data_IF_405454434803
#
_entry.id   IF_405454434803
#
_cell.length_a   1.000
_cell.length_b   1.000
_cell.length_c   1.000
_cell.angle_alpha   90.00
_cell.angle_beta   90.00
_cell.angle_gamma   90.00
#
_symmetry.space_group_name_H-M   'P 1'
#
loop_
_entity.id
_entity.type
_entity.pdbx_description
1 polymer ?
#
# COMPACT_ATOMS: atom_id res chain seq x y z
N UNK A 1 -18.78 -9.27 11.05
CA UNK A 1 -17.68 -10.21 10.30
C UNK A 1 -17.41 -10.93 11.56
N UNK A 2 -16.69 -12.13 11.62
CA UNK A 2 -16.17 -12.85 12.71
C UNK A 2 -14.80 -12.59 12.50
N UNK A 3 -14.42 -11.36 12.94
CA UNK A 3 -12.71 -11.26 12.73
C UNK A 3 -12.33 -11.19 14.62
N UNK A 4 -11.27 -11.61 15.07
CA UNK A 4 -10.84 -11.13 16.44
C UNK A 4 -9.25 -10.87 16.19
N UNK A 5 -8.69 -9.82 17.05
CA UNK A 5 -7.85 -9.01 16.75
C UNK A 5 -6.63 -9.41 17.95
N UNK A 6 -5.24 -9.62 17.57
CA UNK A 6 -4.62 -9.74 18.38
C UNK A 6 -3.47 -8.62 18.45
N UNK A 7 -3.16 -7.88 19.66
CA UNK A 7 -2.41 -6.60 19.91
C UNK A 7 -1.37 -7.01 20.06
N UNK A 8 -0.22 -6.63 18.79
CA UNK A 8 1.35 -7.41 19.59
C UNK A 8 1.43 -5.93 20.15
N UNK A 9 2.30 -5.73 20.84
CA UNK A 9 3.33 -4.84 21.81
C UNK A 9 3.32 -5.01 23.57
N UNK A 10 3.71 -3.62 23.95
CA UNK A 10 3.84 -3.24 25.35
C UNK A 10 2.33 -3.45 25.73
N UNK A 11 2.15 -4.89 26.51
CA UNK A 11 0.99 -5.25 26.93
C UNK A 11 0.06 -3.71 27.85
N UNK A 12 0.98 -3.48 28.82
CA UNK A 12 0.31 -2.48 29.55
C UNK A 12 -0.06 -1.01 28.93
N UNK A 13 0.76 -0.78 27.77
CA UNK A 13 0.52 0.54 26.93
C UNK A 13 -0.81 0.03 26.21
N UNK A 14 -0.95 -1.15 25.65
CA UNK A 14 -2.18 -1.72 24.65
C UNK A 14 -3.09 -1.97 25.10
N UNK A 15 -3.45 -2.40 26.72
CA UNK A 15 -4.25 -1.92 27.57
C UNK A 15 -4.96 -0.78 27.96
N UNK A 16 -4.00 0.18 27.89
CA UNK A 16 -4.26 1.61 28.80
C UNK A 16 -4.42 2.40 27.23
N UNK A 17 -4.21 2.02 26.14
CA UNK A 17 -5.16 2.52 24.94
C UNK A 17 -6.11 2.06 24.72
N UNK A 18 -6.92 0.74 24.56
CA UNK A 18 -8.00 0.29 24.75
C UNK A 18 -8.91 0.40 25.57
N UNK A 19 -8.44 1.04 26.96
CA UNK A 19 -9.44 1.20 27.73
C UNK A 19 -10.40 2.80 27.73
N UNK A 20 -9.31 3.71 26.46
CA UNK A 20 -9.76 4.90 25.96
C UNK A 20 -11.26 4.78 25.03
N UNK A 21 -11.38 3.19 24.37
CA UNK A 21 -11.94 2.94 23.17
C UNK A 21 -12.90 2.62 23.68
N UNK A 22 -14.46 2.60 23.10
CA UNK A 22 -15.43 1.69 23.27
C UNK A 22 -15.18 0.35 22.97
N UNK A 23 -14.91 -0.53 23.52
CA UNK A 23 -14.63 -1.99 22.92
C UNK A 23 -15.77 -2.92 23.34
N UNK A 24 -17.02 -2.08 24.01
CA UNK A 24 -18.01 -3.42 24.55
C UNK A 24 -18.74 -4.38 23.47
N UNK A 25 -18.39 -5.64 24.03
CA UNK A 25 -18.96 -6.54 22.91
C UNK A 25 -18.15 -6.49 22.20
N UNK A 26 -17.09 -6.52 22.43
CA UNK A 26 -15.64 -7.05 21.21
C UNK A 26 -14.40 -7.58 22.06
N UNK A 27 -15.27 -7.72 23.43
CA UNK A 27 -13.69 -7.86 24.56
C UNK A 27 -13.83 -9.42 24.24
N UNK A 28 -14.45 -10.49 23.46
CA UNK A 28 -13.72 -11.89 23.49
C UNK A 28 -13.05 -11.82 22.26
N UNK A 29 -12.99 -10.95 21.47
CA UNK A 29 -11.99 -11.12 20.28
C UNK A 29 -11.36 -10.16 19.92
N UNK A 30 -10.74 -10.00 21.40
CA UNK A 30 -9.49 -9.06 21.00
C UNK A 30 -8.81 -9.74 21.97
N UNK A 31 -7.18 -9.74 21.98
CA UNK A 31 -6.55 -10.28 22.78
C UNK A 31 -5.16 -9.63 22.59
N UNK A 32 -4.12 -9.69 23.99
CA UNK A 32 -2.71 -8.88 23.02
C UNK A 32 -1.54 -9.98 23.62
N UNK A 33 -0.83 -10.14 23.05
CA UNK A 33 0.02 -10.80 22.78
C UNK A 33 1.81 -9.89 23.24
N UNK A 34 2.43 -9.29 24.32
CA UNK A 34 3.00 -8.71 24.83
C UNK A 34 4.31 -9.05 23.79
N UNK A 35 5.20 -8.25 23.59
CA UNK A 35 6.25 -7.55 23.10
C UNK A 35 6.90 -6.37 23.76
N UNK A 36 8.20 -6.85 23.93
CA UNK A 36 8.94 -5.70 24.68
C UNK A 36 10.01 -4.83 23.49
N UNK A 37 9.96 -4.81 22.17
CA UNK A 37 11.21 -4.04 21.67
C UNK A 37 9.93 -3.14 20.37
N UNK A 38 10.64 -2.20 20.23
CA UNK A 38 9.97 -1.59 19.23
C UNK A 38 11.08 -0.95 18.03
N UNK A 39 10.58 -1.34 16.73
CA UNK A 39 11.16 -0.89 15.66
C UNK A 39 11.03 0.79 15.14
N UNK A 40 11.96 1.74 15.00
CA UNK A 40 12.03 2.82 15.31
C UNK A 40 11.83 3.17 14.00
N UNK A 41 11.25 4.30 13.33
CA UNK A 41 11.00 4.97 11.79
C UNK A 41 12.25 4.95 11.42
N UNK A 42 13.18 5.66 12.13
CA UNK A 42 14.96 5.80 11.61
C UNK A 42 15.50 4.75 11.59
N UNK A 43 15.15 3.55 11.75
CA UNK A 43 16.17 2.33 12.20
C UNK A 43 15.83 1.64 10.65
N UNK A 44 17.52 0.75 9.94
CA UNK A 44 17.21 0.04 9.01
C UNK A 44 16.69 -1.42 8.99
N UNK A 45 15.21 -1.08 8.31
CA UNK A 45 14.77 -2.21 8.92
C UNK A 45 15.18 -3.79 8.68
N UNK A 46 15.74 -4.05 7.69
CA UNK A 46 16.05 -5.12 8.11
C UNK A 46 17.26 -5.96 9.01
N UNK A 47 17.71 -4.63 9.53
CA UNK A 47 18.88 -5.09 10.54
C UNK A 47 18.06 -4.57 11.69
N UNK A 48 16.92 -4.34 11.98
CA UNK A 48 16.09 -4.41 13.29
C UNK A 48 14.82 -5.71 13.51
N UNK A 49 14.95 -5.86 12.19
CA UNK A 49 14.48 -7.58 12.18
C UNK A 49 14.95 -9.02 12.85
N UNK A 50 16.34 -8.77 12.52
CA UNK A 50 17.85 -9.36 12.71
C UNK A 50 17.80 -9.43 14.45
N UNK A 51 18.10 -8.18 15.22
CA UNK A 51 18.57 -7.18 16.25
C UNK A 51 17.48 -7.55 17.01
N UNK A 52 16.17 -7.22 16.91
CA UNK A 52 14.96 -7.29 17.60
C UNK A 52 14.09 -8.14 17.54
N UNK A 53 15.10 -9.40 18.11
CA UNK A 53 13.58 -10.54 17.61
C UNK A 53 12.35 -10.11 18.17
N UNK A 54 11.98 -9.86 19.45
CA UNK A 54 11.20 -9.26 20.21
C UNK A 54 10.49 -7.94 19.95
N UNK A 55 10.41 -7.38 18.71
CA UNK A 55 9.49 -6.14 18.64
C UNK A 55 7.92 -6.99 17.84
N UNK A 56 7.58 -6.06 18.11
CA UNK A 56 5.91 -6.14 18.00
C UNK A 56 6.03 -5.84 16.49
N UNK A 57 6.60 -6.12 15.46
CA UNK A 57 6.24 -6.22 13.90
C UNK A 57 7.35 -7.58 14.08
N UNK A 58 8.05 -8.09 14.55
CA UNK A 58 8.14 -9.43 14.77
C UNK A 58 7.77 -10.50 14.80
N UNK A 59 6.97 -10.47 16.25
CA UNK A 59 6.30 -10.66 16.93
C UNK A 59 4.52 -11.20 16.54
N UNK A 60 4.38 -10.30 15.38
CA UNK A 60 2.69 -10.12 14.57
C UNK A 60 3.14 -11.26 13.14
N UNK A 61 4.35 -11.28 13.12
CA UNK A 61 4.72 -12.02 11.80
C UNK A 61 4.61 -13.42 12.14
N UNK A 62 5.36 -13.67 13.19
CA UNK A 62 5.29 -15.10 14.20
C UNK A 62 4.17 -15.52 14.57
N UNK A 63 3.42 -14.93 14.24
CA UNK A 63 2.13 -15.96 14.61
C UNK A 63 0.86 -15.70 13.19
N UNK A 64 1.43 -15.10 12.50
CA UNK A 64 0.90 -15.34 11.24
C UNK A 64 1.92 -16.66 10.47
N UNK A 65 3.21 -16.93 11.39
CA UNK A 65 3.85 -18.20 10.61
C UNK A 65 3.15 -19.25 11.02
N UNK A 66 3.17 -18.93 12.47
CA UNK A 66 2.95 -20.49 13.50
C UNK A 66 0.98 -20.61 12.90
N UNK A 67 0.74 -20.01 12.47
CA UNK A 67 -1.06 -20.08 12.39
C UNK A 67 -2.17 -19.75 13.14
N UNK A 68 -1.48 -18.96 14.19
CA UNK A 68 -2.52 -18.06 15.39
C UNK A 68 -2.84 -16.96 14.81
N UNK A 69 -2.83 -16.67 13.51
CA UNK A 69 -3.00 -15.54 13.45
C UNK A 69 -3.19 -15.40 11.28
N UNK A 70 -4.52 -15.34 10.56
CA UNK A 70 -4.22 -15.29 9.31
C UNK A 70 -3.84 -14.02 8.41
N UNK A 71 -3.32 -13.18 9.16
CA UNK A 71 -3.18 -12.02 8.38
C UNK A 71 -2.05 -10.88 9.40
N UNK A 72 -1.24 -10.12 9.02
CA UNK A 72 -0.57 -8.97 10.17
C UNK A 72 -1.17 -7.80 9.64
N UNK A 73 -1.31 -7.18 10.60
CA UNK A 73 -1.41 -5.56 9.78
C UNK A 73 -0.34 -4.64 10.90
N UNK A 74 0.22 -3.43 10.56
CA UNK A 74 1.17 -2.71 11.03
C UNK A 74 1.11 -1.26 10.32
N UNK A 75 0.75 -0.41 11.36
CA UNK A 75 0.87 1.09 11.01
C UNK A 75 2.33 1.47 11.73
N UNK A 76 3.14 0.82 11.94
CA UNK A 76 4.57 0.99 11.74
C UNK A 76 5.63 0.86 10.65
N UNK A 77 6.78 0.70 11.47
CA UNK A 77 8.21 0.60 10.06
C UNK A 77 7.60 -0.19 8.88
N UNK A 78 7.33 0.11 7.54
CA UNK A 78 6.97 -0.79 6.78
C UNK A 78 8.14 -1.63 5.84
N UNK A 79 9.26 -1.20 6.19
CA UNK A 79 10.71 -1.76 5.88
C UNK A 79 11.01 -3.46 6.84
N UNK A 80 10.64 -2.69 7.70
CA UNK A 80 10.47 -3.73 8.82
C UNK A 80 9.84 -5.37 8.92
N UNK A 81 8.29 -4.37 8.06
CA UNK A 81 7.33 -5.76 8.30
C UNK A 81 7.60 -6.48 6.87
N UNK A 82 7.81 -5.56 5.82
CA UNK A 82 8.28 -5.97 4.42
C UNK A 82 9.73 -7.36 4.96
N UNK A 83 10.49 -6.83 5.62
CA UNK A 83 11.64 -7.91 5.46
C UNK A 83 11.23 -8.74 6.52
N UNK A 84 10.73 -8.77 7.84
CA UNK A 84 10.15 -9.42 9.34
C UNK A 84 9.32 -10.50 8.15
N UNK A 85 8.57 -10.39 7.20
CA UNK A 85 7.17 -11.16 6.31
C UNK A 85 8.01 -12.18 5.12
N UNK A 86 9.38 -11.38 4.20
CA UNK A 86 10.03 -11.83 3.76
C UNK A 86 11.05 -13.07 4.14
N UNK A 87 11.50 -13.11 5.37
CA UNK A 87 12.60 -14.03 6.33
C UNK A 87 11.60 -14.98 7.03
N UNK A 88 10.47 -15.03 7.60
CA UNK A 88 9.69 -15.68 8.08
C UNK A 88 8.89 -16.22 7.63
N UNK A 89 7.90 -15.53 6.44
CA UNK A 89 7.08 -16.30 6.24
C UNK A 89 7.39 -16.73 4.86
N UNK A 90 8.63 -16.20 4.12
CA UNK A 90 9.44 -16.29 2.68
C UNK A 90 8.08 -16.16 1.64
N UNK A 91 8.48 -16.50 0.70
CA UNK A 91 7.73 -15.98 -0.96
C UNK A 91 7.31 -17.46 -0.96
N UNK A 92 5.96 -17.42 -2.02
CA UNK A 92 5.47 -18.33 -3.04
C UNK A 92 6.22 -19.25 -3.51
N UNK A 93 6.20 -20.49 -4.06
CA UNK A 93 6.86 -20.89 -5.15
C UNK A 93 6.79 -20.11 -6.22
N UNK A 94 7.85 -19.92 -6.96
CA UNK A 94 7.99 -19.26 -8.69
C UNK A 94 7.84 -17.73 -8.10
N UNK A 95 8.08 -17.11 -6.61
CA UNK A 95 7.74 -15.33 -6.82
C UNK A 95 9.57 -15.44 -5.77
N UNK A 96 10.35 -14.85 -6.72
CA UNK A 96 11.49 -14.28 -6.23
C UNK A 96 11.38 -13.38 -5.08
N UNK A 97 10.54 -12.13 -5.23
CA UNK A 97 10.68 -11.35 -4.29
C UNK A 97 9.14 -10.62 -4.05
N UNK A 98 8.61 -10.26 -2.76
CA UNK A 98 7.49 -9.85 -2.83
C UNK A 98 7.33 -7.95 -3.00
N UNK A 99 6.25 -7.86 -3.73
CA UNK A 99 6.17 -6.19 -3.93
C UNK A 99 4.93 -5.61 -3.02
N UNK A 100 5.21 -4.64 -3.02
CA UNK A 100 4.38 -3.63 -1.87
C UNK A 100 2.95 -3.02 -2.86
N UNK A 101 2.20 -3.64 -2.84
CA UNK A 101 0.82 -3.40 -3.81
C UNK A 101 0.20 -2.16 -2.96
N UNK A 102 -0.35 -1.07 -3.36
CA UNK A 102 -1.05 0.20 -3.17
C UNK A 102 -2.33 0.49 -4.08
N UNK A 103 -3.34 0.38 -3.57
CA UNK A 103 -4.81 0.57 -4.30
C UNK A 103 -4.88 2.11 -4.27
N UNK A 104 -4.97 2.50 -5.18
CA UNK A 104 -5.19 4.18 -5.48
C UNK A 104 -6.55 4.22 -5.99
N UNK A 105 -7.12 5.49 -5.28
CA UNK A 105 -8.35 5.96 -6.58
C UNK A 105 -7.65 6.36 -7.32
N UNK A 106 -9.02 5.91 -8.53
CA UNK A 106 -8.81 6.55 -9.69
C UNK A 106 -10.47 6.90 -10.43
N UNK A 107 -10.45 7.63 -11.45
CA UNK A 107 -11.60 7.59 -12.23
C UNK A 107 -12.69 6.16 -12.34
N UNK A 108 -13.44 6.07 -11.91
CA UNK A 108 -14.29 4.91 -11.98
C UNK A 108 -14.02 3.81 -11.06
N UNK A 109 -13.16 4.01 -10.27
CA UNK A 109 -12.94 3.26 -9.31
C UNK A 109 -11.48 3.62 -8.83
N UNK A 110 -10.25 1.96 -8.65
CA UNK A 110 -9.00 1.77 -7.82
C UNK A 110 -8.58 1.29 -9.21
N UNK A 111 -7.39 1.67 -9.23
CA UNK A 111 -6.17 0.67 -9.84
C UNK A 111 -5.12 0.52 -8.46
N UNK A 112 -4.29 -1.05 -8.86
CA UNK A 112 -3.26 -1.32 -7.86
C UNK A 112 -2.23 -0.58 -8.75
N UNK A 113 -0.93 -0.33 -7.66
CA UNK A 113 0.10 0.24 -8.04
C UNK A 113 1.34 -1.02 -7.68
N UNK A 114 2.37 -2.02 -8.07
CA UNK A 114 3.03 -2.34 -7.47
C UNK A 114 4.67 -2.14 -8.62
N UNK A 115 5.17 -2.21 -7.85
CA UNK A 115 5.69 -1.96 -6.00
C UNK A 115 5.75 -0.28 -6.05
N UNK A 116 5.25 -0.58 -4.76
CA UNK A 116 5.04 1.38 -4.20
C UNK A 116 6.57 1.29 -3.08
N UNK A 117 7.16 0.20 -3.26
CA UNK A 117 8.45 0.99 -2.39
C UNK A 117 9.50 0.01 -1.98
N UNK A 118 9.22 -1.65 -1.86
CA UNK A 118 9.84 -2.46 -0.71
C UNK A 118 11.23 -3.00 -2.02
N UNK A 119 11.18 -2.92 -3.19
CA UNK A 119 12.85 -3.18 -3.74
C UNK A 119 13.17 -1.91 -4.68
N UNK A 120 13.93 -1.06 -4.20
CA UNK A 120 14.48 0.11 -4.96
C UNK A 120 15.03 -0.02 -6.56
N UNK A 121 15.50 -1.40 -6.39
CA UNK A 121 16.35 -1.61 -7.54
C UNK A 121 15.87 -3.06 -8.25
N UNK A 122 14.97 -3.66 -8.67
CA UNK A 122 14.36 -4.91 -8.96
C UNK A 122 15.11 -5.39 -10.23
N UNK A 123 15.12 -6.84 -10.61
CA UNK A 123 15.41 -6.94 -11.51
C UNK A 123 14.32 -6.88 -12.89
N UNK A 124 14.72 -6.99 -13.87
CA UNK A 124 13.39 -6.76 -15.08
C UNK A 124 12.06 -8.05 -14.49
N UNK A 125 12.92 -9.28 -14.57
CA UNK A 125 12.27 -10.17 -14.05
C UNK A 125 11.27 -10.07 -12.57
N UNK A 126 11.65 -9.13 -11.63
CA UNK A 126 11.05 -9.24 -10.95
C UNK A 126 9.76 -8.57 -11.13
N UNK A 127 10.12 -7.02 -11.97
CA UNK A 127 9.10 -6.41 -12.32
C UNK A 127 7.67 -7.29 -13.21
N UNK A 128 8.02 -8.46 -13.91
CA UNK A 128 6.95 -9.33 -14.26
C UNK A 128 6.61 -10.34 -12.73
N UNK A 129 7.28 -10.58 -12.03
CA UNK A 129 6.55 -11.09 -11.06
C UNK A 129 5.14 -10.45 -10.69
N UNK A 130 5.88 -8.94 -10.04
CA UNK A 130 4.92 -7.98 -9.74
C UNK A 130 3.88 -7.47 -10.00
N UNK A 131 3.78 -7.57 -11.82
CA UNK A 131 2.96 -7.61 -12.48
C UNK A 131 1.78 -8.79 -12.62
N UNK A 132 2.26 -10.48 -12.55
CA UNK A 132 1.48 -11.22 -12.04
C UNK A 132 0.97 -11.11 -10.87
N UNK A 133 1.68 -10.97 -9.66
CA UNK A 133 1.11 -11.01 -8.34
C UNK A 133 -0.02 -10.19 -8.06
N UNK A 134 -0.09 -8.98 -8.92
CA UNK A 134 -0.50 -7.51 -9.04
C UNK A 134 -1.91 -7.51 -9.59
N UNK A 135 -1.67 -8.65 -10.99
CA UNK A 135 -2.90 -9.14 -11.74
C UNK A 135 -3.59 -9.68 -11.11
N UNK A 136 -3.29 -11.19 -10.49
CA UNK A 136 -4.00 -12.25 -9.48
C UNK A 136 -4.77 -11.26 -8.21
N UNK A 137 -3.81 -10.56 -7.11
CA UNK A 137 -4.83 -9.38 -6.20
C UNK A 137 -5.54 -8.78 -6.56
N UNK A 138 -5.34 -8.05 -7.51
CA UNK A 138 -6.80 -7.03 -8.04
C UNK A 138 -7.46 -7.97 -8.54
N UNK A 139 -7.56 -8.83 -9.46
CA UNK A 139 -9.01 -9.90 -9.16
C UNK A 139 -9.64 -10.35 -8.47
N UNK A 140 -8.73 -11.20 -7.33
CA UNK A 140 -9.08 -11.53 -6.05
C UNK A 140 -10.07 -10.49 -4.93
N UNK A 141 -9.28 -9.28 -5.21
CA UNK A 141 -9.77 -8.40 -4.09
C UNK A 141 -10.72 -7.45 -4.44
N UNK A 142 -10.74 -6.87 -5.75
CA UNK A 142 -11.71 -5.39 -6.51
C UNK A 142 -12.58 -6.51 -7.19
N UNK A 143 -12.36 -7.72 -7.83
CA UNK A 143 -12.80 -8.41 -8.99
C UNK A 143 -12.98 -7.86 -10.48
N UNK A 144 -13.89 -7.78 -11.29
CA UNK A 144 -14.11 -7.70 -12.31
C UNK A 144 -13.61 -8.39 -13.83
N UNK A 145 -13.49 -9.40 -13.85
CA UNK A 145 -12.59 -9.84 -14.65
C UNK A 145 -10.98 -10.02 -14.47
N UNK A 146 -10.36 -10.00 -16.03
CA UNK A 146 -8.95 -10.42 -16.02
C UNK A 146 -8.49 -8.64 -16.21
N UNK A 147 -7.53 -8.65 -15.10
CA UNK A 147 -6.54 -7.24 -15.18
C UNK A 147 -6.05 -6.82 -16.07
N UNK A 148 -6.09 -5.91 -16.45
CA UNK A 148 -5.33 -5.08 -17.69
C UNK A 148 -3.97 -4.09 -16.93
N UNK A 149 -2.83 -4.89 -17.46
CA UNK A 149 -1.52 -4.43 -16.69
C UNK A 149 -0.92 -3.57 -17.48
N UNK A 150 -0.48 -2.36 -17.28
CA UNK A 150 0.40 -1.16 -17.88
C UNK A 150 1.69 -1.66 -17.00
N UNK A 151 2.61 -1.15 -17.57
CA UNK A 151 4.25 0.00 -17.30
C UNK A 151 4.02 1.29 -16.55
N UNK A 152 4.52 1.35 -15.54
CA UNK A 152 4.34 2.76 -15.42
C UNK A 152 6.08 3.86 -16.45
N UNK A 153 6.06 4.79 -17.06
CA UNK A 153 6.69 4.75 -17.81
C UNK A 153 6.70 6.45 -18.21
N UNK A 154 7.48 7.18 -19.01
CA UNK A 154 7.46 8.33 -19.65
C UNK A 154 6.98 8.44 -20.42
N UNK A 155 6.56 7.75 -21.34
CA UNK A 155 5.76 7.97 -22.48
C UNK A 155 4.77 6.52 -22.80
N UNK A 156 3.55 6.94 -23.45
CA UNK A 156 3.33 5.63 -23.83
C UNK A 156 3.74 4.48 -25.09
N UNK A 157 4.80 5.00 -25.39
CA UNK A 157 4.94 4.08 -26.60
C UNK A 157 6.26 3.43 -26.10
N UNK A 158 6.22 2.18 -27.07
CA UNK A 158 6.74 0.56 -26.62
C UNK A 158 8.33 1.35 -26.56
N UNK A 159 8.97 2.22 -27.30
CA UNK A 159 10.54 2.24 -27.32
C UNK A 159 10.87 3.51 -25.82
N UNK A 160 9.97 4.13 -24.95
CA UNK A 160 10.12 4.84 -24.19
C UNK A 160 10.77 4.20 -22.76
N UNK A 161 11.39 5.02 -21.94
CA UNK A 161 12.10 4.84 -20.54
C UNK A 161 13.39 4.61 -20.81
N UNK A 162 14.65 3.69 -19.86
CA UNK A 162 15.11 3.73 -19.76
C UNK A 162 15.38 2.44 -20.07
N UNK A 163 17.01 1.74 -20.55
CA UNK A 163 17.11 0.38 -20.69
C UNK A 163 16.32 -1.29 -20.02
N UNK A 164 16.30 -0.39 -18.70
CA UNK A 164 15.41 -1.45 -17.58
C UNK A 164 13.96 -1.30 -18.20
N UNK A 165 13.45 0.08 -18.55
CA UNK A 165 11.89 -0.25 -18.79
C UNK A 165 11.78 -0.92 -20.07
N UNK A 166 12.46 -0.81 -21.15
CA UNK A 166 12.45 -1.60 -22.55
C UNK A 166 12.80 -3.09 -22.07
N UNK A 167 13.54 -3.86 -21.02
CA UNK A 167 13.79 -5.22 -21.05
C UNK A 167 12.46 -5.63 -20.29
N UNK A 168 11.89 -4.54 -19.25
CA UNK A 168 10.67 -5.21 -18.71
C UNK A 168 9.42 -5.24 -19.77
N UNK A 169 9.23 -4.11 -21.00
CA UNK A 169 8.72 -4.20 -21.46
C UNK A 169 8.52 -5.61 -22.34
N UNK A 170 9.66 -5.76 -23.01
CA UNK A 170 9.90 -7.19 -23.74
C UNK A 170 9.38 -8.35 -23.13
N UNK A 171 9.55 -8.23 -21.59
CA UNK A 171 9.27 -9.56 -20.67
C UNK A 171 7.88 -9.67 -20.80
N UNK A 172 7.14 -8.45 -20.27
CA UNK A 172 5.87 -8.56 -19.73
C UNK A 172 4.77 -8.66 -20.98
N UNK A 173 5.22 -8.34 -22.51
CA UNK A 173 5.04 -9.15 -23.92
C UNK A 173 4.35 -10.63 -23.33
N UNK A 174 5.65 -11.31 -22.93
CA UNK A 174 5.76 -12.84 -22.90
C UNK A 174 5.19 -12.93 -21.38
N UNK A 175 4.89 -12.36 -20.85
CA UNK A 175 4.25 -12.81 -19.43
C UNK A 175 2.93 -13.41 -19.99
N UNK A 176 2.17 -14.47 -18.87
CA UNK A 176 0.78 -14.51 -18.86
C UNK A 176 -0.16 -13.78 -18.38
N UNK A 177 -0.15 -12.53 -18.88
CA UNK A 177 -1.29 -11.31 -17.72
C UNK A 177 -1.39 -10.24 -19.05
N UNK A 178 -2.98 -9.93 -18.92
CA UNK A 178 -3.49 -8.91 -20.07
C UNK A 178 -2.04 -7.90 -19.72
N UNK A 179 -1.33 -7.88 -20.67
CA UNK A 179 -0.29 -6.60 -20.83
C UNK A 179 -0.45 -4.91 -21.91
N UNK A 180 -1.23 -4.13 -21.35
CA UNK A 180 -1.65 -3.25 -22.20
C UNK A 180 -0.22 -2.10 -22.68
N UNK A 181 0.56 -2.23 -22.32
CA UNK A 181 1.80 -1.55 -22.82
C UNK A 181 2.36 -0.07 -21.92
N UNK A 182 3.19 0.50 -22.15
CA UNK A 182 3.11 1.74 -21.51
C UNK A 182 2.06 2.46 -20.76
N UNK A 183 2.35 2.88 -19.39
CA UNK A 183 1.15 4.28 -18.94
C UNK A 183 1.95 5.28 -18.53
N UNK A 184 1.82 6.54 -19.18
CA UNK A 184 2.44 7.64 -18.76
C UNK A 184 1.99 8.00 -17.79
N UNK A 185 2.73 8.88 -16.67
CA UNK A 185 2.24 9.01 -15.73
C UNK A 185 0.54 9.91 -15.65
N UNK A 186 0.34 10.90 -16.53
CA UNK A 186 -0.95 11.76 -16.42
C UNK A 186 -2.23 10.84 -16.96
N UNK A 187 -1.42 9.54 -17.25
CA UNK A 187 -2.90 8.49 -17.65
C UNK A 187 -3.15 7.27 -16.87
N UNK A 188 -2.56 7.82 -15.44
CA UNK A 188 -2.93 6.39 -14.69
C UNK A 188 -4.06 6.88 -13.98
N UNK A 189 -4.32 7.86 -13.41
CA UNK A 189 -5.58 8.53 -13.11
C UNK A 189 -6.86 7.98 -13.82
N UNK A 190 -6.42 8.27 -15.11
CA UNK A 190 -7.75 7.82 -16.04
C UNK A 190 -8.34 5.93 -16.18
N UNK A 191 -7.48 5.75 -15.36
CA UNK A 191 -7.95 3.99 -15.56
C UNK A 191 -7.67 3.29 -16.65
N UNK A 192 -6.59 3.83 -17.46
CA UNK A 192 -5.92 2.85 -18.49
C UNK A 192 -5.73 1.52 -18.26
N UNK A 193 -5.32 1.07 -16.85
CA UNK A 193 -5.22 -0.66 -16.42
C UNK A 193 -5.46 -0.39 -14.98
N UNK A 194 -5.90 -1.42 -14.59
CA UNK A 194 -6.57 -1.96 -13.51
C UNK A 194 -5.23 -1.85 -12.32
N UNK A 195 -3.96 -2.30 -13.30
CA UNK A 195 -2.65 -2.84 -12.37
C UNK A 195 -1.56 -2.11 -13.22
N UNK A 196 -0.74 -1.13 -11.99
CA UNK A 196 0.07 -0.42 -12.89
C UNK A 196 1.69 -0.68 -12.05
N UNK A 197 2.44 -1.25 -12.85
CA UNK A 197 3.78 -1.76 -12.36
C UNK A 197 4.74 -1.14 -12.55
N UNK A 198 5.56 -0.93 -11.48
CA UNK A 198 7.11 -0.17 -11.79
C UNK A 198 8.34 -0.88 -10.71
N UNK A 199 9.17 -0.26 -10.67
CA UNK A 199 10.59 -0.45 -9.78
C UNK A 199 9.78 0.37 -8.12
N UNK A 200 10.35 -0.57 -7.50
CA UNK A 200 9.47 0.18 -6.06
C UNK A 200 10.15 1.69 -5.71
N UNK A 201 11.60 2.37 -6.73
CA UNK A 201 11.99 3.40 -6.45
C UNK A 201 11.08 4.62 -7.14
N UNK A 202 10.80 4.69 -8.06
CA UNK A 202 9.48 5.14 -8.71
C UNK A 202 8.42 5.09 -8.47
N UNK A 203 7.98 3.90 -7.90
CA UNK A 203 6.59 3.65 -7.39
C UNK A 203 6.21 4.45 -5.79
N UNK A 204 7.55 4.64 -5.04
CA UNK A 204 7.47 5.15 -3.63
C UNK A 204 7.32 6.90 -4.04
N UNK A 205 8.14 7.39 -4.91
CA UNK A 205 8.36 8.47 -5.33
C UNK A 205 7.18 8.91 -5.82
N UNK A 206 6.24 8.32 -6.80
CA UNK A 206 4.79 8.48 -7.35
C UNK A 206 3.88 8.61 -6.31
N UNK A 207 3.82 7.55 -5.26
CA UNK A 207 3.21 7.92 -3.58
C UNK A 207 3.34 9.33 -3.07
N UNK A 208 4.27 9.35 -2.65
CA UNK A 208 4.77 10.28 -1.90
C UNK A 208 4.38 11.65 -2.51
N UNK A 209 4.50 11.50 -3.66
CA UNK A 209 4.63 12.89 -4.79
C UNK A 209 2.64 13.16 -4.64
N UNK A 210 1.78 11.84 -4.82
CA UNK A 210 0.78 11.61 -4.76
C UNK A 210 -0.08 12.68 -3.67
N UNK A 211 0.36 12.00 -2.45
CA UNK A 211 0.05 12.35 -1.12
C UNK A 211 0.09 13.55 -0.88
N UNK A 212 1.42 13.97 -1.08
CA UNK A 212 1.66 15.57 -0.86
C UNK A 212 0.97 16.56 -1.24
N UNK A 213 0.60 16.34 -2.93
CA UNK A 213 -0.23 16.85 -3.60
C UNK A 213 -1.26 17.05 -3.32
N UNK A 214 -1.86 16.24 -2.85
CA UNK A 214 -3.09 15.78 -2.73
C UNK A 214 -3.54 16.95 -1.10
N UNK A 215 -2.62 16.41 -0.34
CA UNK A 215 -2.67 17.22 1.13
C UNK A 215 -2.32 18.68 0.76
N UNK A 216 -1.77 19.11 -0.30
CA UNK A 216 -1.24 20.77 -0.73
C UNK A 216 -2.92 20.80 -1.79
N UNK A 217 -3.27 20.41 -1.43
CA UNK A 217 -4.62 21.24 -2.31
C UNK A 217 -5.67 21.46 -1.34
N UNK A 218 -5.65 20.35 -0.67
CA UNK A 218 -6.71 20.60 0.59
C UNK A 218 -6.22 21.78 1.44
N UNK A 219 -5.16 21.74 1.56
CA UNK A 219 -4.49 23.24 2.71
C UNK A 219 -4.95 24.82 1.53
N UNK A 220 -4.26 24.55 0.30
CA UNK A 220 -4.61 25.56 -0.33
C UNK A 220 -6.51 25.88 -0.33
N UNK A 221 -7.11 25.09 -0.70
CA UNK A 221 -8.44 25.28 -0.68
C UNK A 221 -9.07 25.15 0.86
N UNK A 222 -8.54 24.87 1.99
CA UNK A 222 -9.40 25.38 2.96
C UNK A 222 -8.80 26.83 3.68
N UNK A 223 -7.95 27.01 2.26
CA UNK A 223 -7.05 28.78 2.94
C UNK A 223 -8.24 29.75 2.47
N UNK A 224 -8.30 29.51 1.29
CA UNK A 224 -8.86 30.15 0.45
C UNK A 224 -10.96 30.15 0.91
N UNK A 225 -11.02 29.07 1.06
CA UNK A 225 -12.71 28.96 1.55
C UNK A 225 -12.69 29.81 3.01
N UNK A 226 -11.39 30.02 3.84
CA UNK A 226 -11.83 30.91 5.37
C UNK A 226 -11.25 32.32 4.79
N UNK A 227 -11.41 32.72 3.65
CA UNK A 227 -11.31 34.26 3.25
C UNK A 227 -12.48 35.41 3.49
N UNK A 228 -13.60 34.67 3.30
CA UNK A 228 -15.02 35.41 3.83
C UNK A 228 -15.40 34.52 4.09
N UNK A 229 -16.86 35.13 4.66
CA UNK A 229 -17.49 34.19 5.74
C UNK A 229 -18.72 34.23 3.95
N UNK A 230 -18.82 34.66 2.97
CA UNK A 230 -19.56 34.10 1.49
C UNK A 230 -18.92 32.87 1.30
N UNK A 231 -17.70 32.51 0.99
CA UNK A 231 -17.39 31.81 1.21
C UNK A 231 -17.45 30.32 1.56
N UNK A 232 -16.74 31.23 3.03
CA UNK A 232 -17.39 29.71 4.04
C UNK A 232 -18.77 29.24 4.16
N UNK A 233 -19.75 30.03 4.23
CA UNK A 233 -21.43 29.62 3.53
C UNK A 233 -21.10 28.91 2.74
N UNK A 234 -20.70 28.85 1.53
CA UNK A 234 -20.41 28.10 0.76
C UNK A 234 -19.82 26.63 0.59
N UNK A 235 -18.97 27.00 0.96
CA UNK A 235 -18.49 25.76 1.89
C UNK A 235 -19.07 24.92 2.89
N UNK A 236 -19.78 25.51 3.95
CA UNK A 236 -20.66 24.50 4.60
C UNK A 236 -21.92 23.91 3.15
N UNK A 237 -22.33 24.90 2.70
CA UNK A 237 -23.47 24.37 1.28
C UNK A 237 -22.88 22.79 1.10
N UNK A 238 -21.70 22.87 0.78
CA UNK A 238 -20.94 22.08 -0.33
C UNK A 238 -20.14 20.69 0.68
N UNK A 239 -20.14 20.82 1.72
CA UNK A 239 -19.81 20.16 2.85
C UNK A 239 -20.06 18.56 2.15
N UNK A 240 -20.77 18.21 1.81
CA UNK A 240 -21.09 16.82 1.36
C UNK A 240 -20.35 16.53 0.09
N UNK A 241 -20.35 17.52 -0.83
CA UNK A 241 -18.77 16.66 -1.80
C UNK A 241 -17.47 16.73 -1.18
N UNK A 242 -17.08 18.18 -0.22
CA UNK A 242 -15.88 17.58 0.14
C UNK A 242 -15.86 16.84 1.05
N UNK A 243 -16.43 16.02 1.77
CA UNK A 243 -16.60 14.48 2.39
C UNK A 243 -16.17 13.83 1.25
N UNK A 244 -16.70 13.62 0.57
CA UNK A 244 -17.01 12.42 -0.45
C UNK A 244 -15.71 12.20 -1.00
N UNK A 245 -15.10 13.85 -1.60
CA UNK A 245 -13.83 13.92 -2.22
C UNK A 245 -12.72 13.39 -1.19
N UNK A 246 -12.67 14.19 0.05
CA UNK A 246 -11.39 13.31 0.99
C UNK A 246 -11.85 11.90 1.40
N UNK A 247 -13.13 11.33 1.48
CA UNK A 247 -13.23 9.84 1.75
C UNK A 247 -12.30 8.91 0.46
N UNK A 248 -12.99 9.51 -0.57
CA UNK A 248 -11.89 9.05 -1.82
C UNK A 248 -10.75 9.21 -2.06
N UNK A 249 -9.94 9.93 -1.28
CA UNK A 249 -8.56 10.16 -1.56
C UNK A 249 -7.97 10.33 -0.17
N UNK A 250 -8.81 9.71 0.78
CA UNK A 250 -8.32 8.79 1.88
C UNK A 250 -7.29 7.90 2.26
N UNK A 251 -6.05 7.43 2.67
CA UNK A 251 -5.55 6.62 2.58
C UNK A 251 -5.92 5.41 3.83
N UNK A 252 -7.01 5.57 4.56
CA UNK A 252 -7.38 4.84 5.93
C UNK A 252 -8.51 3.91 4.89
N UNK A 253 -9.12 4.03 3.99
CA UNK A 253 -9.63 3.22 2.92
C UNK A 253 -8.59 1.97 2.27
N UNK A 254 -7.79 2.80 1.62
CA UNK A 254 -6.48 1.90 0.11
C UNK A 254 -5.76 2.00 0.87
N UNK A 255 -4.71 2.66 2.08
CA UNK A 255 -3.43 2.52 2.11
C UNK A 255 -3.54 1.02 3.27
N UNK A 256 -2.06 0.56 3.13
CA UNK A 256 -1.67 0.01 4.12
C UNK A 256 -0.84 0.40 5.19
#
# INVERSE_FOLDING_TARGET
PDVSIIFVGDEERVRKELDVHDIKGLESRITCHHASQVVEMGENGLESVRKKKDSSISRAVDLVKDGEADAVVSAGHTGALVAAATIKLRTLPGIDRAGLGVLIPAEGGVFLLIDGGANIDPSPKHVVGFAVMGSVYYQSIVGGGEARVGLLNIGSEPGKGTEFCKECYALLLEAPIRFVGNIAGHGIFKKQAEVVVCDGFTGNIFLKTVEGFAKSVFSWLKVELNQSPLRMAGAWLARGAFRSIKNRTSTDEYGG
#
